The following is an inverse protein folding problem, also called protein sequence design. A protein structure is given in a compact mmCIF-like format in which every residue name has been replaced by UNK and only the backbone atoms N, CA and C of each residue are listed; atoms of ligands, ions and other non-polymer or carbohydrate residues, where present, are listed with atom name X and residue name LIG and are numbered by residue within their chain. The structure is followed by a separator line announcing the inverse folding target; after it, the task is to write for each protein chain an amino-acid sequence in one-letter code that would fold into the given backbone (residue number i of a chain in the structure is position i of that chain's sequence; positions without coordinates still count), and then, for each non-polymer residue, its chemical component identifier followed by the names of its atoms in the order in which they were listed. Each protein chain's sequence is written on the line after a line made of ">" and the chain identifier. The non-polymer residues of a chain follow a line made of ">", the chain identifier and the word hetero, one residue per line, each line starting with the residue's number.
data_IF_141313091563
#
_entry.id   IF_141313091563
#
_cell.length_a   1.000
_cell.length_b   1.000
_cell.length_c   1.000
_cell.angle_alpha   90.00
_cell.angle_beta   90.00
_cell.angle_gamma   90.00
#
_symmetry.space_group_name_H-M   'P 1'
#
loop_
_entity.id
_entity.type
_entity.pdbx_description
1 polymer ?
#
# COMPACT_ATOMS: atom_id res chain seq x y z
N UNK A 1 3.16 -9.30 -14.91
CA UNK A 1 4.06 -7.76 -14.60
C UNK A 1 3.72 -6.82 -15.12
N UNK A 2 3.73 -5.71 -14.67
CA UNK A 2 2.97 -4.44 -15.67
C UNK A 2 4.80 -4.15 -16.09
N UNK A 3 5.65 -4.06 -16.36
CA UNK A 3 7.32 -3.51 -16.38
C UNK A 3 8.23 -4.89 -16.59
N UNK A 4 7.59 -5.87 -16.04
CA UNK A 4 8.46 -6.85 -16.17
C UNK A 4 9.47 -6.96 -14.64
N UNK A 5 9.30 -6.32 -13.79
CA UNK A 5 9.87 -6.43 -12.36
C UNK A 5 8.66 -7.05 -11.25
N UNK A 6 9.03 -7.91 -10.65
CA UNK A 6 8.01 -8.17 -9.54
C UNK A 6 7.10 -7.45 -8.72
N UNK A 7 8.02 -6.13 -8.22
CA UNK A 7 7.55 -5.73 -6.96
C UNK A 7 7.16 -4.11 -8.05
N UNK A 8 7.34 -3.58 -8.72
CA UNK A 8 6.59 -2.23 -9.02
C UNK A 8 6.42 -1.36 -7.96
N UNK A 9 5.33 -0.91 -7.72
CA UNK A 9 4.62 -0.53 -6.94
C UNK A 9 4.18 -1.27 -5.46
N UNK A 10 4.82 -2.28 -5.54
CA UNK A 10 4.88 -2.86 -4.39
C UNK A 10 6.12 -3.00 -4.03
N UNK A 11 6.47 -3.78 -2.54
CA UNK A 11 7.92 -4.29 -2.19
C UNK A 11 8.29 -5.83 -2.66
N UNK A 12 9.43 -6.01 -2.94
CA UNK A 12 9.82 -7.51 -3.63
C UNK A 12 9.78 -8.77 -2.37
N UNK A 13 9.06 -10.24 -2.90
CA UNK A 13 8.81 -11.02 -2.18
C UNK A 13 7.86 -10.99 -0.97
N UNK A 14 8.12 -11.73 0.17
CA UNK A 14 7.57 -12.20 1.00
C UNK A 14 6.83 -10.69 1.73
N UNK A 15 7.81 -9.90 1.42
CA UNK A 15 7.61 -8.48 2.11
C UNK A 15 6.61 -7.39 1.73
N UNK A 16 6.32 -7.77 0.19
CA UNK A 16 5.35 -7.53 -0.50
C UNK A 16 3.91 -7.75 -0.34
N UNK A 17 4.04 -9.05 0.32
CA UNK A 17 2.77 -9.82 0.53
C UNK A 17 1.93 -9.98 1.67
N UNK A 18 0.44 -9.42 1.65
CA UNK A 18 -0.28 -9.73 3.16
C UNK A 18 -0.69 -11.19 3.05
N UNK A 19 -0.52 -11.95 3.10
CA UNK A 19 -0.98 -13.49 3.00
C UNK A 19 -2.63 -13.88 3.67
N UNK A 20 -2.87 -12.58 4.86
CA UNK A 20 -3.98 -12.86 5.32
C UNK A 20 -5.07 -12.21 4.63
N UNK A 21 -4.90 -11.79 3.03
CA UNK A 21 -5.79 -11.12 2.83
C UNK A 21 -5.67 -11.20 1.16
N UNK A 22 -4.55 -11.62 0.56
CA UNK A 22 -4.10 -12.46 -0.62
C UNK A 22 -3.98 -10.55 -1.64
N UNK A 23 -3.38 -9.61 -1.22
CA UNK A 23 -3.17 -8.05 -0.81
C UNK A 23 -1.56 -8.29 -1.55
N UNK A 24 -1.39 -7.05 -1.90
CA UNK A 24 0.30 -6.56 -1.64
C UNK A 24 0.18 -4.87 -1.26
N UNK A 25 1.48 -5.19 -0.59
CA UNK A 25 2.06 -3.88 0.14
C UNK A 25 2.41 -2.91 -0.78
N UNK A 26 2.18 -1.75 -0.66
CA UNK A 26 2.86 -0.40 -1.33
C UNK A 26 4.27 -0.49 -0.87
N UNK A 27 5.46 -0.22 -1.60
CA UNK A 27 6.59 0.72 -1.49
C UNK A 27 6.96 1.80 -1.16
N UNK A 28 6.14 2.28 -0.19
CA UNK A 28 6.30 3.49 0.48
C UNK A 28 7.58 4.28 0.82
N UNK A 29 8.74 3.47 0.46
CA UNK A 29 9.80 4.38 0.42
C UNK A 29 10.29 5.34 -0.96
N UNK A 30 9.42 4.25 -1.94
CA UNK A 30 9.92 5.06 -2.89
C UNK A 30 9.17 6.12 -3.59
N UNK A 31 9.36 6.83 -3.86
CA UNK A 31 8.81 8.38 -4.89
C UNK A 31 8.19 8.35 -5.75
N UNK A 32 8.06 7.42 -6.28
CA UNK A 32 7.32 7.20 -7.96
C UNK A 32 5.87 6.33 -6.79
N UNK A 33 5.60 5.70 -6.34
CA UNK A 33 4.89 5.06 -5.18
C UNK A 33 4.33 5.94 -4.64
N UNK A 34 4.84 7.03 -4.08
CA UNK A 34 4.35 8.41 -3.14
C UNK A 34 3.72 9.43 -3.80
N UNK A 35 4.04 9.15 -4.80
CA UNK A 35 3.70 10.22 -6.05
C UNK A 35 2.35 9.85 -6.88
N UNK A 36 2.47 8.26 -7.16
CA UNK A 36 1.13 7.95 -7.69
C UNK A 36 0.10 8.10 -6.75
N UNK A 37 0.44 7.94 -4.78
CA UNK A 37 -0.67 7.50 -4.02
C UNK A 37 -1.57 9.21 -3.52
N UNK A 38 -0.24 10.03 -3.87
CA UNK A 38 -0.67 11.27 -3.28
C UNK A 38 -1.43 11.60 -4.69
N UNK A 39 -0.60 11.81 -5.90
CA UNK A 39 -1.71 12.82 -6.99
C UNK A 39 -3.43 11.84 -6.93
N UNK A 40 -3.18 10.24 -6.65
CA UNK A 40 -4.66 10.31 -6.21
C UNK A 40 -5.38 10.93 -5.78
N UNK A 41 -4.88 11.20 -4.75
CA UNK A 41 -6.02 11.60 -3.25
C UNK A 41 -6.35 13.00 -3.35
N UNK A 42 -5.30 13.61 -4.15
CA UNK A 42 -5.64 15.01 -4.77
C UNK A 42 -6.68 14.70 -6.15
N UNK A 43 -6.41 13.89 -6.84
CA UNK A 43 -7.45 14.03 -7.92
C UNK A 43 -9.04 14.02 -7.58
N UNK A 44 -9.05 13.52 -6.41
CA UNK A 44 -10.07 12.69 -6.00
C UNK A 44 -10.86 14.38 -5.17
N UNK A 45 -10.05 15.02 -4.75
CA UNK A 45 -10.04 16.30 -4.28
C UNK A 45 -10.67 17.66 -4.95
N UNK A 46 -9.91 17.46 -6.41
CA UNK A 46 -9.96 18.37 -7.30
C UNK A 46 -10.49 18.00 -8.29
N UNK A 47 -11.12 16.93 -8.52
CA UNK A 47 -12.70 16.60 -9.87
C UNK A 47 -13.40 16.24 -9.17
N UNK A 48 -13.73 15.59 -8.05
CA UNK A 48 -15.04 15.24 -7.40
C UNK A 48 -15.17 15.94 -6.33
N UNK A 49 -14.24 16.77 -5.61
CA UNK A 49 -14.80 18.01 -4.53
C UNK A 49 -15.17 16.99 -3.25
N UNK A 50 -14.11 16.33 -3.34
CA UNK A 50 -14.73 15.70 -1.74
C UNK A 50 -14.38 16.00 -0.84
N UNK A 51 -15.15 15.89 0.61
CA UNK A 51 -14.71 16.61 1.61
C UNK A 51 -13.68 16.37 2.57
N UNK A 52 -13.10 15.02 2.64
CA UNK A 52 -12.00 14.13 3.08
C UNK A 52 -11.98 12.18 3.14
N UNK A 53 -11.31 12.08 3.31
CA UNK A 53 -10.59 10.66 3.14
C UNK A 53 -11.36 10.15 4.74
N UNK A 54 -10.95 9.08 4.64
CA UNK A 54 -11.07 7.66 5.66
C UNK A 54 -10.37 6.96 4.97
N UNK A 55 -9.21 6.42 5.75
CA UNK A 55 -8.32 4.92 5.52
C UNK A 55 -8.29 3.90 6.32
N UNK A 56 -8.76 2.87 5.64
CA UNK A 56 -8.84 2.06 6.78
C UNK A 56 -7.80 0.74 6.79
N UNK A 57 -7.25 0.05 7.41
CA UNK A 57 -6.59 -1.14 8.10
C UNK A 57 -5.13 -0.12 8.10
N UNK A 58 -5.10 1.22 8.63
CA UNK A 58 -3.66 2.01 8.97
C UNK A 58 -2.60 1.31 9.41
N UNK A 59 -3.69 0.20 10.43
CA UNK A 59 -2.17 -0.42 11.46
C UNK A 59 -1.28 -1.05 10.40
N UNK A 60 -1.98 -2.27 9.59
CA UNK A 60 -1.01 -2.75 8.64
C UNK A 60 -0.05 -2.09 7.66
N UNK A 61 -0.62 -0.29 7.26
CA UNK A 61 0.50 0.18 7.18
C UNK A 61 2.07 0.66 8.22
N UNK A 62 1.40 0.65 9.24
CA UNK A 62 2.31 0.91 10.33
C UNK A 62 3.44 0.47 10.65
N UNK A 63 2.92 -1.27 10.71
CA UNK A 63 3.59 -2.53 11.61
C UNK A 63 4.34 -3.31 10.75
N UNK A 64 5.06 -3.62 10.82
CA UNK A 64 5.96 -4.53 9.47
C UNK A 64 5.47 -5.86 10.87
N UNK A 65 5.07 -5.77 11.93
CA UNK A 65 4.53 -7.25 12.93
C UNK A 65 3.29 -7.32 12.99
N UNK A 66 2.68 -8.13 12.51
CA UNK A 66 1.20 -8.71 12.56
C UNK A 66 1.16 -9.12 13.86
N UNK A 67 0.43 -9.08 14.85
CA UNK A 67 0.66 -9.53 16.10
C UNK A 67 -0.52 -11.03 16.55
N UNK A 68 -0.14 -12.03 15.29
CA UNK A 68 -0.65 -13.25 14.67
C UNK A 68 0.79 -14.26 14.82
N UNK A 69 1.79 -14.01 15.51
CA UNK A 69 2.65 -15.16 15.64
C UNK A 69 1.78 -15.43 17.01
N UNK A 70 0.88 -16.69 16.55
CA UNK A 70 0.87 -17.96 17.37
C UNK A 70 1.72 -19.08 17.00
N UNK A 71 3.59 -18.89 16.90
CA UNK A 71 4.11 -19.96 17.29
C UNK A 71 3.36 -21.40 17.50
N UNK A 72 3.48 -22.14 17.33
CA UNK A 72 3.70 -23.64 17.99
C UNK A 72 4.90 -23.20 18.75
#
# INVERSE_FOLDING_TARGET
>A
MFDGTDAHYFHSGSKGHHWMWDSRLFNYGSWEVLRFLLSNARWWLEEYKFDGFRFDGVTSMMYTHHGLQVLP
#
